data_IF_583324562272
#
_entry.id   IF_583324562272
#
_cell.length_a   1.000
_cell.length_b   1.000
_cell.length_c   1.000
_cell.angle_alpha   90.00
_cell.angle_beta   90.00
_cell.angle_gamma   90.00
#
_symmetry.space_group_name_H-M   'P 1'
#
loop_
_entity.id
_entity.type
_entity.pdbx_description
1 polymer ?
#
# COMPACT_ATOMS: atom_id res chain seq x y z
N UNK A 1 -21.01 -19.49 -0.09
CA UNK A 1 -19.74 -18.51 -0.11
C UNK A 1 -19.09 -19.41 0.90
N UNK A 2 -17.29 -19.51 0.38
CA UNK A 2 -16.75 -20.45 0.98
C UNK A 2 -15.71 -19.51 1.09
N UNK A 3 -15.43 -18.90 0.95
CA UNK A 3 -14.53 -17.78 0.78
C UNK A 3 -14.71 -16.03 0.57
N UNK A 4 -13.96 -15.38 2.33
CA UNK A 4 -14.15 -13.67 1.95
C UNK A 4 -12.84 -13.35 1.39
N UNK A 5 -12.64 -12.78 0.73
CA UNK A 5 -11.38 -11.92 -0.03
C UNK A 5 -11.60 -10.67 0.36
N UNK A 6 -10.94 -9.99 1.49
CA UNK A 6 -11.27 -8.63 2.28
C UNK A 6 -10.30 -7.78 1.71
N UNK A 7 -11.20 -6.99 0.35
CA UNK A 7 -9.97 -5.78 -0.29
C UNK A 7 -10.34 -4.48 0.02
N UNK A 8 -11.17 -4.30 0.30
CA UNK A 8 -11.69 -2.77 0.75
C UNK A 8 -11.08 -2.36 2.33
N UNK A 9 -10.43 -1.02 1.48
CA UNK A 9 -10.04 -0.44 2.67
C UNK A 9 -9.82 1.09 2.51
N UNK A 10 -10.20 2.02 3.18
CA UNK A 10 -9.90 3.95 2.39
C UNK A 10 -8.15 3.21 2.28
N UNK A 11 -7.68 3.54 1.55
CA UNK A 11 -6.10 3.54 0.63
C UNK A 11 -5.47 5.25 0.96
N UNK A 12 -6.08 6.33 1.77
CA UNK A 12 -5.29 7.34 1.73
C UNK A 12 -4.54 7.77 2.62
N UNK A 13 -3.31 8.54 1.94
CA UNK A 13 -2.31 8.26 3.63
C UNK A 13 -2.66 9.51 4.35
N UNK A 14 -3.38 10.77 4.03
CA UNK A 14 -3.74 11.42 4.64
C UNK A 14 -5.59 11.26 4.97
N UNK A 15 -5.95 11.71 6.20
CA UNK A 15 -7.52 12.21 6.41
C UNK A 15 -8.01 11.95 7.88
N UNK A 16 -9.38 11.81 8.05
CA UNK A 16 -9.78 11.66 9.73
C UNK A 16 -9.40 10.59 10.43
N UNK A 17 -8.50 10.45 11.04
CA UNK A 17 -8.11 8.98 12.03
C UNK A 17 -9.83 8.38 12.37
N UNK A 18 -11.07 8.81 12.40
CA UNK A 18 -12.30 8.14 12.88
C UNK A 18 -12.47 7.58 11.68
N UNK A 19 -12.42 8.06 10.11
CA UNK A 19 -13.20 7.34 9.35
C UNK A 19 -12.06 6.32 8.72
N UNK A 20 -10.66 6.24 8.88
CA UNK A 20 -9.89 5.62 8.99
C UNK A 20 -10.45 4.33 9.88
N UNK A 21 -10.48 4.40 11.22
CA UNK A 21 -11.34 3.63 12.14
C UNK A 21 -12.94 2.76 11.43
N UNK A 22 -13.32 3.41 11.31
CA UNK A 22 -14.32 3.51 10.77
C UNK A 22 -14.64 2.33 9.04
N UNK A 23 -14.02 2.50 8.55
CA UNK A 23 -13.55 2.07 7.05
C UNK A 23 -12.94 0.62 6.83
N UNK A 24 -12.02 0.57 8.03
CA UNK A 24 -10.28 -0.22 7.85
C UNK A 24 -10.45 -1.18 8.52
N UNK A 25 -10.46 -0.63 9.76
CA UNK A 25 -11.22 -1.17 11.32
C UNK A 25 -11.87 -2.13 11.73
N UNK A 26 -13.41 -0.94 11.47
CA UNK A 26 -14.49 -1.70 11.63
C UNK A 26 -15.32 -2.40 11.02
N UNK A 27 -15.07 -2.03 9.86
CA UNK A 27 -15.44 -3.49 8.55
C UNK A 27 -14.73 -3.95 8.26
N UNK A 28 -13.27 -4.54 8.38
CA UNK A 28 -12.79 -5.98 8.74
C UNK A 28 -13.20 -6.78 9.94
N UNK A 29 -13.59 -5.89 10.99
CA UNK A 29 -14.48 -6.49 12.26
C UNK A 29 -15.91 -7.01 11.98
N UNK A 30 -16.48 -6.37 11.03
CA UNK A 30 -17.89 -6.89 10.32
C UNK A 30 -17.09 -7.86 9.83
N UNK A 31 -16.87 -7.81 8.64
CA UNK A 31 -16.70 -9.46 7.99
C UNK A 31 -16.51 -10.49 8.46
N UNK A 32 -15.45 -10.33 9.71
CA UNK A 32 -14.86 -11.35 10.62
C UNK A 32 -16.11 -11.80 10.95
N UNK A 33 -16.61 -11.22 11.80
CA UNK A 33 -18.28 -11.37 12.63
C UNK A 33 -18.86 -12.20 11.49
N UNK A 34 -19.05 -11.55 10.05
CA UNK A 34 -19.70 -13.10 9.29
C UNK A 34 -19.00 -13.95 8.78
N UNK A 35 -17.47 -13.92 8.74
CA UNK A 35 -16.34 -15.58 8.94
C UNK A 35 -16.64 -16.39 9.62
N UNK A 36 -17.39 -15.39 10.85
CA UNK A 36 -17.04 -16.38 12.28
C UNK A 36 -18.68 -16.87 11.79
N UNK A 37 -19.35 -16.67 11.72
CA UNK A 37 -21.06 -16.96 11.96
C UNK A 37 -21.35 -18.06 11.00
N UNK A 38 -20.29 -19.04 9.77
CA UNK A 38 -20.16 -19.77 9.07
C UNK A 38 -19.21 -20.86 9.30
N UNK A 39 -19.49 -21.86 9.12
CA UNK A 39 -18.28 -23.09 9.14
C UNK A 39 -17.88 -23.34 8.12
N UNK A 40 -16.74 -23.69 8.05
CA UNK A 40 -15.38 -23.82 7.28
C UNK A 40 -15.29 -22.48 6.08
N UNK A 41 -15.68 -21.50 6.79
CA UNK A 41 -15.41 -20.34 5.58
C UNK A 41 -13.95 -20.02 5.52
N UNK A 42 -13.22 -19.39 4.77
CA UNK A 42 -11.65 -19.09 4.73
C UNK A 42 -12.04 -17.33 4.74
N UNK A 43 -11.39 -16.51 5.13
CA UNK A 43 -10.83 -15.35 5.34
C UNK A 43 -9.79 -14.93 4.88
N UNK A 44 -9.49 -14.10 3.89
CA UNK A 44 -8.24 -13.60 2.68
C UNK A 44 -8.33 -12.29 3.18
N UNK A 45 -7.41 -11.76 4.19
CA UNK A 45 -7.34 -10.39 4.39
C UNK A 45 -6.10 -9.57 3.34
N UNK A 46 -6.29 -8.48 2.37
CA UNK A 46 -5.43 -7.60 1.83
C UNK A 46 -4.57 -6.85 2.78
N UNK A 47 -3.66 -6.62 3.09
CA UNK A 47 -2.73 -5.95 4.05
C UNK A 47 -1.85 -4.92 3.00
N UNK A 48 -0.78 -4.33 3.71
CA UNK A 48 -0.04 -3.22 3.18
C UNK A 48 1.59 -4.12 4.07
N UNK A 49 2.59 -3.74 2.05
CA UNK A 49 3.76 -4.23 2.75
C UNK A 49 4.38 -2.96 3.39
N UNK A 50 3.74 -1.58 3.32
CA UNK A 50 4.31 -0.56 4.44
C UNK A 50 4.20 -0.89 5.44
N UNK A 51 3.82 -1.88 6.11
CA UNK A 51 4.21 -2.00 7.75
C UNK A 51 5.59 -2.53 7.83
N UNK A 52 6.68 -2.48 8.47
CA UNK A 52 7.00 -0.95 9.13
C UNK A 52 6.98 -0.22 8.21
N UNK A 53 7.03 1.18 8.09
CA UNK A 53 7.07 1.93 7.05
C UNK A 53 8.91 2.26 6.88
N UNK A 54 9.38 2.31 8.34
CA UNK A 54 10.65 3.12 7.90
C UNK A 54 11.86 1.64 7.07
N UNK A 55 11.31 0.07 7.54
CA UNK A 55 12.43 -0.62 7.15
C UNK A 55 11.87 -0.75 5.65
N UNK A 56 10.58 -0.50 5.09
CA UNK A 56 10.41 -0.90 3.78
C UNK A 56 10.79 0.67 2.64
N UNK A 57 10.46 1.64 2.92
CA UNK A 57 10.85 2.92 2.44
C UNK A 57 12.89 2.84 2.74
N UNK A 58 13.39 2.34 3.82
CA UNK A 58 15.19 2.14 3.30
C UNK A 58 15.40 1.21 2.67
N UNK A 59 14.80 0.53 1.87
CA UNK A 59 14.89 -0.75 0.99
C UNK A 59 15.48 -2.38 2.03
N UNK A 60 15.06 -1.87 3.62
CA UNK A 60 15.70 -3.13 4.29
C UNK A 60 14.72 -4.39 3.82
N UNK A 61 14.49 -4.98 3.10
CA UNK A 61 13.40 -5.99 2.47
C UNK A 61 13.44 -7.20 3.08
N UNK A 62 14.62 -7.59 3.45
CA UNK A 62 14.96 -9.21 4.13
C UNK A 62 14.48 -8.89 5.70
N UNK A 63 14.42 -7.82 6.12
CA UNK A 63 13.96 -7.56 7.28
C UNK A 63 12.13 -7.15 7.33
N UNK A 64 11.92 -6.77 6.42
CA UNK A 64 10.11 -6.84 6.25
C UNK A 64 10.04 -7.90 6.15
N UNK A 65 10.07 -8.29 5.18
CA UNK A 65 9.43 -10.31 4.80
C UNK A 65 9.82 -11.41 6.22
N UNK A 66 10.82 -11.23 6.73
CA UNK A 66 11.16 -12.19 7.68
C UNK A 66 9.79 -12.03 8.75
N UNK A 67 9.07 -10.68 8.92
CA UNK A 67 8.20 -10.41 10.11
C UNK A 67 7.02 -11.38 9.89
N UNK A 68 6.66 -12.21 9.99
CA UNK A 68 5.22 -12.88 10.17
C UNK A 68 4.25 -12.27 10.61
N UNK A 69 4.02 -11.55 12.19
CA UNK A 69 3.62 -10.96 13.34
C UNK A 69 4.54 -9.68 13.18
N UNK A 70 4.17 -8.77 13.55
CA UNK A 70 4.74 -7.33 14.03
C UNK A 70 3.99 -6.90 15.82
N UNK A 71 5.01 -6.72 16.59
CA UNK A 71 4.66 -6.46 17.77
C UNK A 71 3.64 -5.64 18.39
N UNK A 72 2.56 -6.33 19.39
CA UNK A 72 1.24 -5.72 19.53
C UNK A 72 1.32 -4.07 19.30
N UNK A 73 2.84 -3.58 20.44
CA UNK A 73 2.74 -2.09 20.76
C UNK A 73 3.07 -1.33 19.83
N UNK A 74 3.14 -2.24 18.61
CA UNK A 74 3.94 -1.54 17.31
C UNK A 74 2.61 -0.36 16.77
N UNK A 75 3.55 1.00 17.05
CA UNK A 75 2.35 2.21 16.50
C UNK A 75 3.20 2.93 15.14
N UNK A 76 2.30 3.34 14.25
CA UNK A 76 2.92 3.96 13.12
C UNK A 76 2.15 5.27 12.61
N UNK A 77 2.71 6.10 12.60
CA UNK A 77 2.44 7.25 11.97
C UNK A 77 1.63 7.77 11.09
N UNK A 78 1.44 7.11 9.84
CA UNK A 78 0.70 7.18 8.66
C UNK A 78 -0.39 6.54 9.45
N UNK A 79 -1.59 7.60 8.87
CA UNK A 79 -3.09 6.57 9.79
C UNK A 79 -3.30 5.47 9.00
N UNK A 80 -2.87 5.71 7.67
CA UNK A 80 -3.15 4.20 6.81
C UNK A 80 -2.64 2.87 7.26
N UNK A 81 -1.92 3.23 7.29
CA UNK A 81 -0.48 2.01 7.89
C UNK A 81 -1.13 1.76 9.23
N UNK A 82 -1.25 2.64 10.00
CA UNK A 82 -1.71 2.18 11.51
C UNK A 82 -3.48 1.14 11.55
N UNK A 83 -3.87 1.81 10.32
CA UNK A 83 -5.09 1.30 10.33
C UNK A 83 -5.32 -0.09 9.93
N UNK A 84 -4.69 -0.37 8.86
CA UNK A 84 -4.39 -1.75 8.73
C UNK A 84 -3.38 -2.79 9.34
N UNK A 85 -2.35 -2.16 10.15
CA UNK A 85 -2.06 -3.00 11.28
C UNK A 85 -3.01 -3.49 12.09
N UNK A 86 -3.84 -2.43 13.15
CA UNK A 86 -4.96 -3.24 13.90
C UNK A 86 -5.55 -3.57 13.07
N UNK A 87 -6.38 -3.52 11.78
CA UNK A 87 -7.14 -4.60 11.17
C UNK A 87 -6.27 -6.10 11.12
N UNK A 88 -4.91 -6.04 10.73
CA UNK A 88 -3.95 -7.59 10.82
C UNK A 88 -4.23 -8.07 11.97
N UNK A 89 -3.90 -7.08 13.10
CA UNK A 89 -4.16 -7.88 14.51
C UNK A 89 -5.24 -8.55 15.04
N UNK A 90 -6.54 -7.72 14.35
CA UNK A 90 -8.19 -8.47 14.57
C UNK A 90 -8.24 -10.01 13.59
N UNK A 91 -7.65 -10.14 12.65
CA UNK A 91 -7.34 -10.97 11.78
C UNK A 91 -6.89 -12.03 12.55
N UNK A 92 -5.38 -12.06 13.00
CA UNK A 92 -4.60 -13.08 13.63
C UNK A 92 -5.16 -13.21 14.64
N UNK A 93 -5.83 -12.67 15.25
CA UNK A 93 -6.80 -13.07 16.50
C UNK A 93 -7.76 -13.64 16.30
N UNK A 94 -8.71 -13.58 14.78
CA UNK A 94 -9.90 -14.38 14.80
C UNK A 94 -9.15 -15.99 14.09
N UNK A 95 -7.90 -15.87 13.87
CA UNK A 95 -7.25 -16.93 13.65
C UNK A 95 -6.87 -18.20 14.33
N UNK A 96 -6.16 -17.60 15.67
CA UNK A 96 -6.11 -17.70 17.15
C UNK A 96 -7.24 -18.60 17.76
N UNK A 97 -8.59 -17.99 17.39
CA UNK A 97 -9.97 -18.32 17.32
C UNK A 97 -10.66 -19.38 16.58
N UNK A 98 -9.95 -19.81 15.77
CA UNK A 98 -10.01 -20.89 14.85
C UNK A 98 -10.50 -20.95 13.53
N UNK A 99 -10.43 -19.22 13.06
CA UNK A 99 -10.86 -19.04 11.70
C UNK A 99 -10.06 -19.27 10.69
N UNK A 100 -10.20 -19.89 9.71
CA UNK A 100 -9.37 -20.43 8.62
C UNK A 100 -8.58 -18.53 7.84
N UNK A 101 -7.68 -18.26 8.46
CA UNK A 101 -7.36 -17.04 7.58
C UNK A 101 -6.09 -16.95 6.41
N UNK A 102 -5.81 -16.04 5.84
CA UNK A 102 -4.50 -15.89 5.43
C UNK A 102 -4.45 -14.23 5.08
N UNK A 103 -3.04 -13.41 5.57
CA UNK A 103 -2.76 -12.03 5.06
C UNK A 103 -1.81 -12.28 4.03
N UNK A 104 -1.92 -10.78 3.56
CA UNK A 104 -1.51 -10.93 2.00
C UNK A 104 -1.08 -9.58 2.02
N UNK A 105 0.67 -9.24 1.99
CA UNK A 105 0.92 -7.85 2.42
C UNK A 105 1.05 -7.43 0.86
N UNK A 106 0.50 -6.56 0.16
CA UNK A 106 0.82 -6.28 -1.04
C UNK A 106 1.56 -5.00 -1.22
N UNK A 107 2.63 -4.57 -2.04
CA UNK A 107 3.17 -3.71 -2.51
C UNK A 107 2.38 -2.38 -3.00
N UNK A 108 3.00 -1.65 -3.42
CA UNK A 108 2.67 -0.45 -4.13
C UNK A 108 1.77 -1.44 -5.63
N UNK A 109 0.81 -1.57 -5.83
CA UNK A 109 -0.28 -1.84 -6.99
C UNK A 109 -0.17 -0.74 -8.22
N UNK A 110 0.11 -1.18 -8.98
CA UNK A 110 0.56 -0.65 -10.57
C UNK A 110 -0.22 -0.90 -11.91
N UNK A 111 -0.21 -0.40 -12.56
CA UNK A 111 -0.77 -0.67 -13.96
C UNK A 111 -0.96 -2.42 -14.43
N UNK A 112 -1.63 -2.87 -15.18
CA UNK A 112 -1.14 -4.11 -15.31
C UNK A 112 -0.15 -4.19 -16.47
N UNK A 113 0.98 -5.25 -15.82
CA UNK A 113 2.08 -5.34 -16.75
C UNK A 113 1.68 -5.90 -18.56
N UNK A 114 0.68 -6.41 -18.38
CA UNK A 114 0.47 -6.91 -20.62
C UNK A 114 -0.32 -5.64 -20.78
N UNK A 115 -0.85 -4.46 -20.21
CA UNK A 115 -1.21 -3.87 -21.14
C UNK A 115 -1.34 -2.22 -20.70
N UNK A 116 -0.87 -2.03 -19.64
CA UNK A 116 -0.75 -0.64 -19.09
C UNK A 116 -1.66 0.01 -18.42
N UNK A 117 -3.31 -0.46 -18.74
CA UNK A 117 -4.57 -0.02 -17.52
C UNK A 117 -3.97 -0.21 -16.24
N UNK A 118 -4.37 1.14 -15.68
CA UNK A 118 -4.85 1.06 -14.64
C UNK A 118 -6.23 1.78 -13.61
N UNK A 119 -6.53 1.67 -12.50
CA UNK A 119 -7.84 1.79 -12.01
C UNK A 119 -8.64 3.11 -12.60
N UNK A 120 -9.91 3.28 -13.03
CA UNK A 120 -10.26 4.92 -13.42
C UNK A 120 -10.11 5.98 -12.75
N UNK A 121 -10.14 5.33 -11.42
CA UNK A 121 -10.07 6.79 -10.58
C UNK A 121 -8.72 6.93 -9.71
N UNK A 122 -7.76 6.96 -10.92
CA UNK A 122 -6.25 6.86 -11.07
C UNK A 122 -5.44 8.31 -9.51
N UNK A 123 -6.72 9.45 -9.69
CA UNK A 123 -6.47 10.80 -8.85
C UNK A 123 -6.77 10.68 -7.54
N UNK A 124 -7.39 9.42 -7.29
CA UNK A 124 -7.41 8.92 -5.50
C UNK A 124 -6.01 8.22 -5.24
N UNK A 125 -5.37 7.63 -6.08
CA UNK A 125 -4.37 6.93 -5.73
C UNK A 125 -3.17 7.72 -5.53
N UNK A 126 -2.59 7.78 -3.94
CA UNK A 126 -1.36 8.95 -3.56
C UNK A 126 -0.47 7.95 -4.63
N UNK A 127 0.34 6.94 -4.57
CA UNK A 127 1.78 6.62 -5.76
C UNK A 127 1.37 7.38 -6.83
N UNK A 128 0.13 7.29 -7.36
CA UNK A 128 0.38 7.74 -8.91
C UNK A 128 0.27 9.75 -8.43
N UNK A 129 -0.78 9.85 -7.82
CA UNK A 129 -0.60 11.31 -7.28
C UNK A 129 0.72 12.17 -7.10
N UNK A 130 1.39 11.17 -6.56
CA UNK A 130 3.32 11.59 -6.51
C UNK A 130 3.60 11.88 -7.33
N UNK A 131 3.75 10.57 -8.37
CA UNK A 131 4.40 10.88 -10.04
C UNK A 131 3.32 12.04 -10.50
N UNK A 132 2.28 12.26 -10.79
CA UNK A 132 1.56 13.25 -11.55
C UNK A 132 1.94 14.85 -11.34
N UNK A 133 2.31 14.89 -9.62
CA UNK A 133 3.17 16.08 -8.96
C UNK A 133 4.22 15.96 -9.63
N UNK A 134 4.99 15.20 -9.70
CA UNK A 134 6.49 15.82 -9.97
C UNK A 134 6.18 15.79 -11.77
N UNK A 135 5.65 15.29 -12.58
CA UNK A 135 5.80 16.14 -13.76
C UNK A 135 4.95 17.28 -14.03
N UNK A 136 3.53 17.55 -13.19
CA UNK A 136 3.36 19.16 -13.17
C UNK A 136 3.90 19.92 -12.65
N UNK A 137 4.81 19.77 -11.67
CA UNK A 137 5.49 20.76 -10.82
C UNK A 137 7.35 21.06 -11.63
N UNK A 138 7.33 19.76 -12.16
CA UNK A 138 8.94 19.97 -12.53
C UNK A 138 9.51 20.02 -12.02
N UNK A 139 9.56 19.69 -10.93
CA UNK A 139 10.49 19.09 -9.97
C UNK A 139 10.06 17.88 -8.93
N UNK A 140 11.09 17.90 -7.82
CA UNK A 140 10.79 16.64 -6.84
C UNK A 140 12.22 17.01 -5.92
N UNK A 141 11.65 16.19 -4.71
CA UNK A 141 12.66 16.75 -4.08
C UNK A 141 13.84 14.88 -3.77
N UNK A 142 15.01 15.33 -3.38
CA UNK A 142 16.28 14.46 -3.33
C UNK A 142 15.58 13.57 -2.15
N UNK A 143 15.10 11.93 -2.59
CA UNK A 143 15.31 11.33 -1.45
C UNK A 143 15.55 9.92 -1.74
N UNK A 144 16.26 9.28 -0.52
CA UNK A 144 17.01 8.09 -0.67
C UNK A 144 16.19 6.86 -0.21
N UNK A 145 15.15 6.57 -0.82
CA UNK A 145 14.45 5.50 -0.89
C UNK A 145 13.92 4.63 -1.82
N UNK A 146 13.19 3.82 -2.26
CA UNK A 146 13.11 2.48 -2.41
C UNK A 146 11.72 2.71 -2.94
N UNK A 147 11.20 2.72 -4.67
CA UNK A 147 10.15 2.12 -4.78
C UNK A 147 9.36 0.70 -5.11
N UNK A 148 8.45 0.42 -4.58
CA UNK A 148 7.99 -1.06 -5.58
C UNK A 148 7.04 -0.55 -6.84
N UNK A 149 7.01 -1.28 -7.49
CA UNK A 149 5.96 -1.09 -8.46
C UNK A 149 5.70 -2.91 -8.89
N UNK A 150 4.52 -3.05 -7.83
CA UNK A 150 4.06 -4.27 -8.44
C UNK A 150 2.41 -4.30 -9.24
N UNK A 151 2.79 -4.86 -10.46
CA UNK A 151 1.85 -4.94 -11.37
C UNK A 151 0.40 -6.12 -10.87
N UNK A 152 -0.70 -5.03 -10.84
CA UNK A 152 -1.83 -5.58 -10.67
C UNK A 152 -2.62 -6.83 -10.67
N UNK A 153 -2.21 -7.22 -12.48
CA UNK A 153 -2.27 -8.84 -12.65
C UNK A 153 -1.49 -9.86 -12.26
N UNK A 154 0.09 -9.33 -11.91
CA UNK A 154 0.34 -10.40 -10.71
C UNK A 154 0.29 -10.71 -9.09
N UNK A 155 -0.12 -9.45 -8.64
CA UNK A 155 -0.42 -9.57 -7.42
C UNK A 155 -2.33 -10.35 -7.57
N UNK A 156 -2.92 -9.92 -8.19
CA UNK A 156 -4.22 -10.29 -8.17
C UNK A 156 -4.00 -12.07 -8.63
N UNK A 157 -3.64 -12.65 -9.47
CA UNK A 157 -3.02 -13.97 -9.45
C UNK A 157 -2.60 -14.57 -8.72
N UNK A 158 -1.74 -14.01 -8.05
CA UNK A 158 -0.92 -14.40 -6.69
C UNK A 158 -2.25 -14.95 -5.60
N UNK A 159 -2.95 -14.09 -5.60
CA UNK A 159 -3.46 -13.72 -4.10
C UNK A 159 -4.42 -14.81 -4.63
N UNK A 160 -5.06 -14.79 -5.62
CA UNK A 160 -6.49 -16.25 -5.82
C UNK A 160 -5.55 -17.51 -6.21
N UNK A 161 -4.68 -17.93 -6.78
CA UNK A 161 -4.39 -18.98 -6.59
C UNK A 161 -3.99 -19.42 -5.37
N UNK A 162 -3.06 -18.17 -4.30
CA UNK A 162 -2.51 -18.73 -2.96
C UNK A 162 -3.84 -18.97 -2.30
N UNK A 163 -5.02 -18.31 -2.66
CA UNK A 163 -6.31 -18.18 -1.86
C UNK A 163 -7.25 -20.09 -1.85
N UNK A 164 -7.40 -20.26 -3.10
CA UNK A 164 -7.44 -21.71 -3.45
C UNK A 164 -6.56 -22.30 -2.88
N UNK A 165 -5.65 -21.97 -2.21
CA UNK A 165 -4.09 -23.90 -1.29
C UNK A 165 -4.88 -23.86 -0.25
N UNK A 166 -5.22 -25.10 -0.27
CA UNK A 166 -5.31 -25.58 1.67
C UNK A 166 -4.30 -25.65 2.59
N UNK A 167 -3.17 -25.78 1.83
CA UNK A 167 -1.69 -25.60 2.33
C UNK A 167 -1.17 -24.20 3.03
N UNK A 168 -2.21 -23.54 2.57
CA UNK A 168 -1.33 -21.78 2.78
C UNK A 168 -2.56 -21.22 4.18
N UNK A 169 -3.29 -22.19 5.01
CA UNK A 169 -3.76 -21.72 5.80
C UNK A 169 -2.83 -21.27 6.94
N UNK A 170 -3.37 -19.95 6.92
CA UNK A 170 -2.88 -19.47 8.49
C UNK A 170 -1.46 -18.72 8.13
N UNK A 171 -1.18 -18.72 6.95
CA UNK A 171 0.45 -18.05 6.61
C UNK A 171 -0.05 -16.40 6.40
N UNK A 172 0.83 -16.09 6.40
CA UNK A 172 1.16 -14.09 5.75
C UNK A 172 2.14 -14.41 4.63
N UNK A 173 1.58 -13.70 3.25
CA UNK A 173 2.26 -13.80 2.24
C UNK A 173 2.89 -11.96 1.98
N UNK A 174 3.74 -11.88 1.30
CA UNK A 174 4.05 -10.48 0.86
C UNK A 174 4.29 -10.35 -1.24
N UNK A 175 3.02 -10.05 -1.34
CA UNK A 175 3.18 -9.82 -2.64
C UNK A 175 3.23 -8.91 -2.68
N UNK A 176 4.29 -8.53 -3.66
CA UNK A 176 4.99 -7.46 -4.35
C UNK A 176 6.59 -7.94 -5.06
N UNK A 177 6.83 -6.70 -5.89
CA UNK A 177 7.67 -6.79 -7.12
C UNK A 177 9.38 -6.90 -6.27
N UNK A 178 10.30 -8.31 -6.02
CA UNK A 178 11.40 -8.12 -5.59
C UNK A 178 12.19 -7.06 -5.74
N UNK A 179 12.55 -6.71 -6.87
CA UNK A 179 13.13 -5.59 -7.92
C UNK A 179 12.53 -4.65 -7.30
N UNK A 180 13.28 -3.64 -6.09
CA UNK A 180 12.83 -2.09 -5.93
C UNK A 180 14.06 -1.60 -6.75
N UNK A 181 13.39 -0.13 -6.87
CA UNK A 181 13.76 0.74 -7.86
C UNK A 181 14.25 2.00 -7.00
N UNK A 182 15.60 2.64 -6.72
CA UNK A 182 15.87 3.80 -5.96
C UNK A 182 14.94 4.90 -6.61
N UNK A 183 14.10 5.66 -5.89
CA UNK A 183 13.29 7.08 -6.59
C UNK A 183 14.07 7.78 -7.27
N UNK A 184 15.40 8.42 -7.01
CA UNK A 184 16.19 9.22 -8.40
C UNK A 184 16.20 7.99 -9.47
N UNK A 185 16.35 7.01 -9.53
CA UNK A 185 16.14 6.07 -11.02
C UNK A 185 14.93 6.18 -11.85
N UNK A 186 13.64 6.35 -10.85
CA UNK A 186 12.37 6.47 -11.19
C UNK A 186 12.55 7.81 -12.03
N UNK A 187 13.21 8.87 -11.49
CA UNK A 187 13.12 9.95 -12.05
C UNK A 187 13.53 10.29 -13.17
N UNK A 188 15.06 9.48 -13.57
CA UNK A 188 15.94 9.39 -14.07
C UNK A 188 15.24 8.71 -15.36
N UNK A 189 14.52 7.60 -15.28
CA UNK A 189 13.65 6.82 -16.33
C UNK A 189 12.13 7.97 -16.86
N UNK A 190 11.38 8.79 -15.79
CA UNK A 190 10.95 9.46 -16.53
C UNK A 190 11.74 10.77 -17.33
N UNK A 191 12.64 10.95 -16.83
CA UNK A 191 13.61 12.45 -17.72
C UNK A 191 13.76 12.04 -19.47
N UNK A 192 14.16 10.51 -19.43
CA UNK A 192 14.24 9.94 -20.64
C UNK A 192 13.34 9.42 -21.29
N UNK A 193 11.85 9.69 -20.81
CA UNK A 193 10.57 9.92 -21.40
C UNK A 193 10.47 11.07 -22.43
N UNK A 194 11.20 11.96 -21.58
CA UNK A 194 11.12 13.68 -22.85
C UNK A 194 10.20 14.26 -21.55
N UNK A 195 10.62 14.28 -20.38
CA UNK A 195 9.77 14.93 -19.39
C UNK A 195 11.16 15.51 -18.80
N UNK A 196 10.56 16.66 -17.99
CA UNK A 196 11.84 17.54 -17.12
C UNK A 196 11.40 17.33 -15.86
N UNK A 197 12.38 16.75 -15.02
CA UNK A 197 12.17 16.84 -13.85
C UNK A 197 13.36 17.38 -13.06
N UNK A 198 13.42 18.41 -12.19
CA UNK A 198 14.81 18.57 -11.47
C UNK A 198 14.84 17.92 -10.09
N UNK A 199 15.82 17.12 -9.43
CA UNK A 199 16.00 17.07 -8.33
C UNK A 199 16.67 17.58 -7.79
N UNK A 200 16.08 18.44 -6.32
CA UNK A 200 16.57 19.68 -5.71
C UNK A 200 16.40 18.83 -4.13
N UNK A 201 17.58 19.56 -3.00
CA UNK A 201 17.58 19.42 -1.63
C UNK A 201 15.82 19.14 -1.17
N UNK A 202 15.80 18.91 -0.30
CA UNK A 202 14.31 18.57 0.38
C UNK A 202 13.98 19.69 0.58
N UNK A 203 14.76 20.77 1.51
CA UNK A 203 14.39 21.64 2.27
C UNK A 203 14.30 22.92 1.33
N UNK A 204 15.17 23.17 0.25
CA UNK A 204 14.98 24.17 -1.09
C UNK A 204 13.15 23.51 -1.71
N UNK A 205 13.32 22.30 -1.47
CA UNK A 205 11.68 21.86 -2.43
C UNK A 205 11.00 22.47 -1.92
N UNK A 206 10.77 22.20 0.17
CA UNK A 206 9.37 22.52 0.79
C UNK A 206 9.71 24.30 0.68
N UNK A 207 11.08 24.98 0.20
CA UNK A 207 10.26 26.40 0.54
C UNK A 207 10.34 27.22 -0.56
N UNK A 208 10.67 26.09 -2.07
CA UNK A 208 9.97 26.47 -3.55
C UNK A 208 8.16 26.12 -3.48
N UNK A 209 7.95 24.99 -2.71
CA UNK A 209 6.07 24.36 -2.89
C UNK A 209 5.65 25.36 -1.83
N UNK A 210 6.42 26.04 -0.92
CA UNK A 210 5.39 27.13 -0.04
C UNK A 210 5.46 28.27 -0.71
N UNK A 211 6.50 29.12 -1.63
CA UNK A 211 6.31 30.11 -2.11
C UNK A 211 5.23 30.13 -2.62
N UNK A 212 4.52 31.83 -2.58
CA UNK A 212 3.22 32.08 -3.35
C UNK A 212 2.88 32.52 -4.47
N UNK A 213 4.05 31.80 -5.62
CA UNK A 213 4.26 31.80 -7.09
C UNK A 213 3.44 30.64 -6.90
N UNK A 214 3.82 29.57 -6.34
CA UNK A 214 2.66 28.34 -7.19
C UNK A 214 1.63 28.13 -6.66
N UNK A 215 1.19 28.99 -6.01
CA UNK A 215 -0.51 28.98 -5.92
C UNK A 215 -1.24 29.20 -6.87
N UNK A 216 -0.58 29.67 -8.24
CA UNK A 216 -1.19 30.03 -9.33
C UNK A 216 -1.43 28.83 -10.30
N UNK A 217 -0.52 27.71 -9.67
CA UNK A 217 -0.35 26.27 -10.69
C UNK A 217 -1.35 25.18 -10.20
N UNK A 218 -1.96 25.38 -9.29
CA UNK A 218 -2.17 24.37 -7.88
C UNK A 218 -3.78 24.40 -8.60
N UNK A 219 -4.31 24.59 -9.33
CA UNK A 219 -5.52 24.47 -10.16
C UNK A 219 -5.83 22.62 -10.68
N UNK A 220 -5.22 21.81 -10.85
CA UNK A 220 -5.11 20.45 -10.55
C UNK A 220 -3.98 19.41 -9.57
N UNK A 221 -4.08 19.71 -8.89
CA UNK A 221 -3.37 19.26 -7.32
C UNK A 221 -4.36 19.16 -6.63
N UNK A 222 -5.36 19.38 -6.16
CA UNK A 222 -6.39 18.81 -5.33
C UNK A 222 -6.87 17.23 -5.38
#
# INVERSE_FOLDING_TARGET
VDSIIHTAADVRHFGNVCHFEKVNIQGTKYLLDIAKSKKDLRFHYISTLGIPEDLSLSGQWEKVISKQKFDNDLKLESVYTNSKLESEKLVYKAGEEGLAINVYRAGNLTCCSENGQFQKNIDSNAFYRMIKAMLLLGKAPKANCYLDFTPIDYASKAIVSLACQENTIGETFHICNPEQILYSSVVYMINNFGYKIELIDQIEYEKWLFNKNIKKTQEGLE
#
